data_IF_283135091372
#
_entry.id   IF_283135091372
#
_cell.length_a   1.000
_cell.length_b   1.000
_cell.length_c   1.000
_cell.angle_alpha   90.00
_cell.angle_beta   90.00
_cell.angle_gamma   90.00
#
_symmetry.space_group_name_H-M   'P 1'
#
loop_
_entity.id
_entity.type
_entity.pdbx_description
1 polymer ?
#
# COMPACT_ATOMS: atom_id res chain seq x y z
N UNK A 1 -6.97 48.91 -47.33
CA UNK A 1 -7.25 50.14 -46.74
C UNK A 1 -8.00 49.70 -45.55
N UNK A 2 -7.11 50.21 -44.06
CA UNK A 2 -8.20 49.95 -42.95
C UNK A 2 -9.46 51.00 -43.04
N UNK A 3 -10.71 50.32 -42.54
CA UNK A 3 -11.73 50.94 -41.92
C UNK A 3 -12.47 50.27 -41.04
N UNK A 4 -12.35 50.82 -39.42
CA UNK A 4 -12.70 51.84 -38.77
C UNK A 4 -14.11 51.74 -38.45
N UNK A 5 -14.37 51.39 -36.96
CA UNK A 5 -14.78 52.04 -36.14
C UNK A 5 -15.80 51.23 -34.71
N UNK A 6 -15.60 50.90 -33.70
CA UNK A 6 -16.36 51.33 -32.79
C UNK A 6 -17.49 50.87 -32.24
N UNK A 7 -18.36 50.50 -31.28
CA UNK A 7 -17.58 51.05 -30.08
C UNK A 7 -18.45 50.45 -29.02
N UNK A 8 -18.18 50.39 -27.88
CA UNK A 8 -19.54 50.48 -26.72
C UNK A 8 -19.38 49.69 -25.92
N UNK A 9 -18.63 49.78 -24.86
CA UNK A 9 -18.61 49.95 -23.40
C UNK A 9 -19.50 49.16 -22.38
N UNK A 10 -19.08 48.25 -22.06
CA UNK A 10 -20.39 47.63 -20.81
C UNK A 10 -18.59 47.42 -19.98
N UNK A 11 -18.75 48.48 -18.70
CA UNK A 11 -17.73 48.05 -17.54
C UNK A 11 -18.35 47.59 -16.53
N UNK A 12 -18.50 45.95 -16.27
CA UNK A 12 -18.17 46.02 -14.93
C UNK A 12 -16.81 44.87 -14.56
N UNK A 13 -15.66 45.14 -14.51
CA UNK A 13 -14.58 44.12 -14.48
C UNK A 13 -14.22 44.16 -12.81
N UNK A 14 -14.69 45.47 -11.85
CA UNK A 14 -13.29 45.17 -11.14
C UNK A 14 -14.26 44.58 -9.86
N UNK A 15 -15.31 43.94 -9.93
CA UNK A 15 -15.90 43.72 -9.05
C UNK A 15 -16.22 41.70 -9.22
N UNK A 16 -15.97 41.04 -10.04
CA UNK A 16 -15.68 40.10 -10.67
C UNK A 16 -14.71 39.47 -10.45
N UNK A 17 -13.60 39.89 -10.22
CA UNK A 17 -12.70 39.34 -10.09
C UNK A 17 -11.81 39.00 -8.83
N UNK A 18 -12.46 39.94 -7.69
CA UNK A 18 -12.18 39.18 -6.21
C UNK A 18 -12.96 37.97 -5.76
N UNK A 19 -13.95 37.86 -6.28
CA UNK A 19 -14.87 36.41 -6.08
C UNK A 19 -14.55 35.61 -6.36
N UNK A 20 -14.25 36.15 -8.16
CA UNK A 20 -13.65 34.69 -8.40
C UNK A 20 -12.33 34.12 -8.01
N UNK A 21 -11.42 35.06 -7.91
CA UNK A 21 -10.06 34.56 -7.64
C UNK A 21 -10.03 33.88 -5.63
N UNK A 22 -11.23 33.94 -4.76
CA UNK A 22 -11.73 33.29 -4.02
C UNK A 22 -11.79 32.04 -3.84
N UNK A 23 -12.64 31.66 -5.36
CA UNK A 23 -13.41 30.48 -5.77
C UNK A 23 -11.95 29.69 -5.97
N UNK A 24 -10.94 30.54 -7.15
CA UNK A 24 -10.44 30.02 -7.72
C UNK A 24 -9.32 28.99 -6.86
N UNK A 25 -8.83 30.19 -5.37
CA UNK A 25 -7.78 29.28 -4.78
C UNK A 25 -8.58 28.19 -3.67
N UNK A 26 -9.85 28.21 -3.52
CA UNK A 26 -10.76 27.46 -3.07
C UNK A 26 -10.66 25.89 -3.71
N UNK A 27 -10.65 25.65 -4.93
CA UNK A 27 -10.65 24.97 -5.96
C UNK A 27 -9.30 24.79 -6.47
N UNK A 28 -7.98 25.17 -6.29
CA UNK A 28 -6.53 25.08 -6.37
C UNK A 28 -6.05 24.23 -4.73
N UNK A 29 -6.91 24.74 -3.78
CA UNK A 29 -6.67 23.85 -2.52
C UNK A 29 -7.61 22.22 -2.67
N UNK A 30 -8.26 22.18 -3.03
CA UNK A 30 -8.99 20.97 -3.21
C UNK A 30 -8.23 20.11 -3.73
N UNK A 31 -7.88 20.87 -4.99
CA UNK A 31 -7.12 20.21 -6.14
C UNK A 31 -5.76 19.56 -5.56
N UNK A 32 -5.27 20.21 -4.38
CA UNK A 32 -3.65 20.06 -4.01
C UNK A 32 -4.24 19.15 -3.31
N UNK A 33 -5.01 18.93 -2.22
CA UNK A 33 -5.66 18.14 -1.63
C UNK A 33 -5.81 16.60 -2.02
N UNK A 34 -6.39 16.96 -3.28
CA UNK A 34 -6.82 15.59 -4.32
C UNK A 34 -5.58 14.68 -4.43
N UNK A 35 -4.43 16.00 -4.92
CA UNK A 35 -2.99 15.58 -5.53
C UNK A 35 -2.16 14.50 -3.90
N UNK A 36 -2.09 15.07 -2.85
CA UNK A 36 -1.98 14.44 -1.56
C UNK A 36 -2.29 13.41 -1.35
N UNK A 37 -3.92 13.02 -1.54
CA UNK A 37 -4.74 12.00 -1.04
C UNK A 37 -4.20 10.36 -1.97
N UNK A 38 -4.43 11.29 -3.42
CA UNK A 38 -3.82 10.33 -4.24
C UNK A 38 -2.40 9.14 -4.21
N UNK A 39 -1.36 9.69 -3.64
CA UNK A 39 -0.33 9.01 -3.63
C UNK A 39 -0.06 7.74 -2.19
N UNK A 40 -1.61 7.61 -1.74
CA UNK A 40 -1.34 6.95 -0.30
C UNK A 40 -1.63 5.39 -0.55
N UNK A 41 -1.11 4.59 -1.78
CA UNK A 41 -1.64 3.41 -1.61
C UNK A 41 -0.48 2.55 -2.69
N UNK A 42 1.11 2.79 -2.51
CA UNK A 42 2.10 1.95 -3.38
C UNK A 42 3.14 1.69 -2.27
N UNK A 43 2.59 0.95 -0.59
CA UNK A 43 3.83 0.54 -0.23
C UNK A 43 3.19 -1.14 -0.33
N UNK A 44 3.89 -1.32 -1.55
CA UNK A 44 4.11 -2.92 -1.73
C UNK A 44 5.22 -3.57 -1.24
N UNK A 45 5.59 -3.50 0.24
CA UNK A 45 6.39 -3.90 1.54
C UNK A 45 6.38 -5.20 0.77
N UNK A 46 7.52 -6.16 0.83
CA UNK A 46 7.25 -7.41 1.09
C UNK A 46 7.74 -7.63 2.44
N UNK A 47 6.81 -7.77 3.20
CA UNK A 47 6.76 -8.44 4.88
C UNK A 47 7.70 -8.68 4.82
N UNK A 48 8.95 -8.67 5.51
CA UNK A 48 9.80 -9.32 6.15
C UNK A 48 9.17 -10.87 6.52
N UNK A 49 9.50 -12.50 5.95
CA UNK A 49 9.08 -13.47 6.53
C UNK A 49 10.12 -13.65 8.27
N UNK A 50 9.52 -13.38 8.92
CA UNK A 50 9.71 -13.64 10.22
C UNK A 50 10.80 -15.25 9.78
N UNK A 51 12.18 -15.38 10.42
CA UNK A 51 12.52 -16.27 10.42
C UNK A 51 13.18 -16.84 11.97
N UNK A 52 13.28 -18.27 12.47
CA UNK A 52 13.49 -18.58 13.33
C UNK A 52 14.82 -19.50 13.77
N UNK A 53 15.63 -19.35 14.90
CA UNK A 53 16.71 -20.05 14.62
C UNK A 53 15.80 -21.69 15.33
N UNK A 54 17.50 -22.95 15.04
CA UNK A 54 17.17 -24.10 15.67
C UNK A 54 16.95 -24.11 17.11
N UNK A 55 17.26 -23.63 17.77
CA UNK A 55 17.14 -23.41 19.41
C UNK A 55 15.83 -22.73 19.71
N UNK A 56 15.45 -21.43 18.43
CA UNK A 56 14.21 -21.19 19.04
C UNK A 56 12.90 -22.10 18.80
N UNK A 57 13.44 -22.64 17.90
CA UNK A 57 12.03 -23.61 17.51
C UNK A 57 12.11 -25.06 18.91
N UNK A 58 12.84 -25.49 18.68
CA UNK A 58 13.07 -26.14 19.67
C UNK A 58 12.53 -25.72 20.72
N UNK A 59 12.76 -24.78 21.66
CA UNK A 59 11.80 -24.27 22.82
C UNK A 59 10.62 -23.91 22.48
N UNK A 60 10.19 -23.87 21.42
CA UNK A 60 8.49 -23.71 20.95
C UNK A 60 7.85 -25.20 21.09
N UNK A 61 8.90 -26.10 20.51
CA UNK A 61 8.62 -27.58 20.75
C UNK A 61 8.69 -28.24 22.07
N UNK A 62 9.26 -27.76 22.84
CA UNK A 62 9.44 -28.11 24.52
C UNK A 62 8.44 -27.38 25.31
N UNK A 63 8.14 -26.38 24.73
CA UNK A 63 7.57 -25.37 26.00
C UNK A 63 5.72 -26.28 26.24
N UNK A 64 5.35 -26.41 27.63
CA UNK A 64 4.20 -26.28 28.00
C UNK A 64 3.58 -25.69 27.62
N UNK A 65 2.39 -26.15 26.62
CA UNK A 65 1.62 -25.08 25.69
C UNK A 65 0.84 -23.59 25.71
N UNK A 66 0.78 -22.75 25.77
CA UNK A 66 0.15 -22.25 25.69
C UNK A 66 -0.27 -21.04 24.35
N UNK A 67 0.37 -21.87 23.08
CA UNK A 67 -0.75 -21.05 21.99
C UNK A 67 -0.40 -22.86 20.73
N UNK A 68 -1.15 -22.89 19.79
CA UNK A 68 -1.12 -24.07 19.44
C UNK A 68 -0.25 -23.29 17.83
N UNK A 69 0.90 -24.43 17.15
CA UNK A 69 1.52 -24.45 16.21
C UNK A 69 1.42 -25.65 15.26
N UNK A 70 1.44 -25.36 13.90
CA UNK A 70 1.83 -26.28 13.01
C UNK A 70 3.14 -25.58 12.00
N UNK A 71 3.64 -26.98 12.64
CA UNK A 71 5.35 -27.47 11.55
C UNK A 71 4.90 -27.97 10.39
N UNK A 72 5.37 -27.14 8.98
CA UNK A 72 5.62 -27.05 8.12
C UNK A 72 6.52 -27.50 7.72
N UNK A 73 6.92 -28.87 6.69
CA UNK A 73 7.95 -29.52 6.06
C UNK A 73 7.68 -29.05 4.77
N UNK A 74 8.31 -28.16 3.75
CA UNK A 74 7.94 -28.09 2.35
C UNK A 74 8.86 -28.83 1.59
N UNK A 75 9.73 -29.17 2.00
CA UNK A 75 10.64 -30.42 1.04
C UNK A 75 9.69 -31.24 0.22
N UNK A 76 10.57 -32.11 -0.25
CA UNK A 76 9.75 -33.50 -1.50
C UNK A 76 9.08 -34.38 -0.43
N UNK A 77 8.60 -35.11 -1.19
CA UNK A 77 7.81 -35.99 0.02
C UNK A 77 9.04 -37.30 0.56
N UNK A 78 9.78 -37.48 -0.06
CA UNK A 78 11.08 -38.45 0.13
C UNK A 78 11.83 -38.14 0.61
N UNK A 79 12.77 -36.54 0.94
CA UNK A 79 13.17 -36.13 1.96
C UNK A 79 12.60 -35.59 3.42
N UNK A 80 11.29 -35.56 3.13
CA UNK A 80 10.42 -35.97 4.59
C UNK A 80 10.56 -36.86 4.80
N UNK A 81 10.27 -38.13 4.37
CA UNK A 81 10.22 -39.64 4.33
C UNK A 81 11.69 -40.43 5.29
N UNK A 82 12.91 -39.69 4.55
CA UNK A 82 13.99 -39.98 5.10
C UNK A 82 14.36 -39.21 6.50
N UNK A 83 14.05 -38.15 6.39
CA UNK A 83 13.78 -38.35 7.92
C UNK A 83 13.52 -36.73 8.44
N UNK A 84 12.48 -36.03 9.21
CA UNK A 84 11.49 -34.96 9.76
C UNK A 84 11.49 -34.53 10.93
N UNK A 85 11.82 -33.06 11.76
CA UNK A 85 11.38 -33.01 12.83
C UNK A 85 10.09 -33.75 13.12
N UNK A 86 10.21 -34.16 14.48
CA UNK A 86 8.16 -35.18 15.25
C UNK A 86 7.11 -33.61 15.09
N UNK A 87 6.21 -33.67 14.49
CA UNK A 87 4.84 -33.40 14.73
C UNK A 87 5.03 -32.51 13.40
N UNK A 88 6.11 -32.33 12.72
CA UNK A 88 5.85 -31.61 11.16
C UNK A 88 4.95 -32.35 10.41
N UNK A 89 4.35 -31.49 9.62
CA UNK A 89 3.76 -31.74 8.26
C UNK A 89 3.91 -31.73 6.89
N UNK A 90 4.08 -32.53 5.63
CA UNK A 90 4.57 -32.73 5.17
C UNK A 90 3.56 -31.58 3.74
N UNK A 91 4.00 -30.43 3.25
CA UNK A 91 3.12 -30.08 2.02
C UNK A 91 4.19 -29.43 1.04
N UNK A 92 4.48 -30.98 0.36
CA UNK A 92 5.42 -30.53 -0.61
C UNK A 92 5.17 -29.55 -1.47
N UNK A 93 6.58 -28.46 -1.88
CA UNK A 93 6.57 -27.48 -2.95
C UNK A 93 5.77 -28.06 -4.34
N UNK A 94 5.97 -29.38 -4.68
CA UNK A 94 6.17 -29.97 -5.73
C UNK A 94 4.71 -30.22 -6.39
N UNK A 95 3.07 -30.19 -6.22
CA UNK A 95 2.16 -30.53 -6.66
C UNK A 95 1.84 -30.53 -8.01
#
# INVERSE_FOLDING_TARGET
MIETINSHHLKPIARTHAMASGLQNLMLAIALCFVFFSTQAISGESKARPTISQTQLLSIINAPSSSPYLLLDVRSDDEYKDGHIDSAVNISHST
#
